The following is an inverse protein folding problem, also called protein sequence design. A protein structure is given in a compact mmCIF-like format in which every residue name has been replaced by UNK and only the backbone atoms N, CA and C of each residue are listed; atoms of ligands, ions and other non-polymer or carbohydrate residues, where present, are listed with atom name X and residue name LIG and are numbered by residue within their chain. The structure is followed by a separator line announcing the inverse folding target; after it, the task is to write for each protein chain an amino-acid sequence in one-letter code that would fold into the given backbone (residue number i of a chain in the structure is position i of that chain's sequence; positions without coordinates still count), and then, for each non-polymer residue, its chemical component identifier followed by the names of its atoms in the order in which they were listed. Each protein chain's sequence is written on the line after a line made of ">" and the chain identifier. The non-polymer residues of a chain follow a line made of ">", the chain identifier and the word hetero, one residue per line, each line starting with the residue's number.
data_IF_537853494904
#
_entry.id   IF_537853494904
#
_cell.length_a   1.000
_cell.length_b   1.000
_cell.length_c   1.000
_cell.angle_alpha   90.00
_cell.angle_beta   90.00
_cell.angle_gamma   90.00
#
_symmetry.space_group_name_H-M   'P 1'
#
loop_
_entity.id
_entity.type
_entity.pdbx_description
1 polymer ?
#
# COMPACT_ATOMS: atom_id res chain seq x y z
N UNK A 1 23.05 17.39 41.61
CA UNK A 1 21.92 16.75 41.36
C UNK A 1 22.09 15.25 41.34
N UNK A 2 21.40 14.33 42.45
CA UNK A 2 21.87 12.95 42.41
C UNK A 2 21.57 12.32 41.35
N UNK A 3 21.94 10.96 41.64
CA UNK A 3 21.69 9.89 40.02
C UNK A 3 20.43 9.57 39.57
N UNK A 4 19.19 9.96 40.07
CA UNK A 4 18.16 9.54 40.47
C UNK A 4 17.74 10.97 39.25
N UNK A 5 17.93 12.07 39.33
CA UNK A 5 17.48 13.27 39.02
C UNK A 5 18.39 13.48 37.42
N UNK A 6 19.64 12.80 37.18
CA UNK A 6 20.63 12.95 35.92
C UNK A 6 20.03 11.77 35.14
N UNK A 7 19.22 11.05 35.55
CA UNK A 7 18.51 9.67 34.79
C UNK A 7 17.60 10.21 34.57
N UNK A 8 16.48 10.76 35.39
CA UNK A 8 15.17 11.25 35.16
C UNK A 8 14.90 12.90 33.70
N UNK A 9 16.38 13.50 33.93
CA UNK A 9 16.16 14.26 33.31
C UNK A 9 16.77 13.88 31.53
N UNK A 10 17.79 13.43 31.97
CA UNK A 10 17.90 12.15 30.07
C UNK A 10 17.09 11.62 29.61
N UNK A 11 15.71 10.81 30.78
CA UNK A 11 14.32 10.24 29.87
C UNK A 11 13.58 10.94 29.62
N UNK A 12 13.54 11.95 30.07
CA UNK A 12 12.63 13.43 29.68
C UNK A 12 13.12 13.87 28.60
N UNK A 13 14.28 14.43 28.55
CA UNK A 13 15.31 15.10 27.15
C UNK A 13 14.75 13.98 26.00
N UNK A 14 15.19 12.77 25.76
CA UNK A 14 14.69 12.09 25.34
C UNK A 14 13.24 10.98 25.08
N UNK A 15 12.29 11.74 25.75
CA UNK A 15 10.63 11.67 25.45
C UNK A 15 10.47 12.85 24.71
N UNK A 16 11.09 13.84 25.12
CA UNK A 16 10.71 14.91 24.55
C UNK A 16 11.32 15.22 22.85
N UNK A 17 12.66 14.49 22.67
CA UNK A 17 13.35 14.38 21.06
C UNK A 17 12.15 13.47 20.52
N UNK A 18 11.54 12.33 21.33
CA UNK A 18 11.02 11.34 20.24
C UNK A 18 9.92 12.07 19.90
N UNK A 19 8.88 13.00 20.75
CA UNK A 19 8.02 13.78 20.56
C UNK A 19 7.71 14.65 19.88
N UNK A 20 9.18 15.42 19.35
CA UNK A 20 9.33 16.38 18.86
C UNK A 20 9.16 15.77 17.06
N UNK A 21 10.03 14.27 16.99
CA UNK A 21 10.02 13.90 15.59
C UNK A 21 8.83 13.28 15.67
N UNK A 22 8.12 13.19 16.43
CA UNK A 22 6.66 12.77 15.69
C UNK A 22 5.82 14.08 15.16
N UNK A 23 5.71 14.86 16.07
CA UNK A 23 4.85 16.67 15.65
C UNK A 23 6.38 16.77 13.87
N UNK A 24 7.23 16.33 13.84
CA UNK A 24 7.87 17.08 12.75
C UNK A 24 7.01 16.19 11.35
N UNK A 25 6.82 14.38 11.90
CA UNK A 25 6.40 13.99 10.99
C UNK A 25 5.18 14.36 10.72
N UNK A 26 4.02 14.48 11.47
CA UNK A 26 2.93 15.46 11.05
C UNK A 26 2.73 16.47 10.68
N UNK A 27 3.64 17.52 10.87
CA UNK A 27 3.88 18.54 10.22
C UNK A 27 4.44 18.48 8.85
N UNK A 28 5.27 18.18 8.35
CA UNK A 28 6.00 18.16 7.45
C UNK A 28 5.48 17.03 5.95
N UNK A 29 5.53 15.56 6.75
CA UNK A 29 4.62 14.49 5.84
C UNK A 29 3.17 14.59 5.88
N UNK A 30 2.48 14.18 6.92
CA UNK A 30 1.09 13.43 6.97
C UNK A 30 0.22 14.56 6.54
N UNK A 31 0.38 16.39 7.49
CA UNK A 31 -0.52 16.71 6.60
C UNK A 31 -0.53 17.25 5.36
N UNK A 32 0.54 16.59 4.41
CA UNK A 32 0.48 16.53 2.91
C UNK A 32 -0.85 15.55 2.51
N UNK A 33 -0.74 14.73 2.79
CA UNK A 33 -1.93 13.64 2.15
C UNK A 33 -3.33 14.49 3.21
N UNK A 34 -3.07 14.61 3.92
CA UNK A 34 -5.06 15.41 4.91
C UNK A 34 -5.34 16.52 4.47
N UNK A 35 -4.42 17.29 3.47
CA UNK A 35 -4.71 19.06 2.90
C UNK A 35 -4.18 18.89 1.56
N UNK A 36 -4.00 17.98 0.97
CA UNK A 36 -4.52 17.37 -0.27
C UNK A 36 -5.44 18.31 -1.02
N UNK A 37 -5.09 18.93 -2.05
CA UNK A 37 -6.12 19.35 -3.28
C UNK A 37 -6.37 18.86 -4.39
N UNK A 38 -6.95 17.92 -4.43
CA UNK A 38 -6.91 17.12 -5.70
C UNK A 38 -7.06 18.12 -6.88
N UNK A 39 -6.58 17.97 -7.96
CA UNK A 39 -6.18 18.56 -9.21
C UNK A 39 -7.47 18.91 -10.15
N UNK A 40 -8.82 18.80 -9.24
CA UNK A 40 -9.88 19.22 -10.20
C UNK A 40 -10.48 17.74 -10.68
N UNK A 41 -11.40 18.06 -11.88
CA UNK A 41 -12.23 17.25 -12.71
C UNK A 41 -11.14 16.49 -14.15
N UNK A 42 -10.65 15.69 -14.27
CA UNK A 42 -10.26 14.97 -15.00
C UNK A 42 -10.49 15.86 -16.62
N UNK A 43 -9.73 17.09 -17.20
CA UNK A 43 -9.55 17.68 -17.72
C UNK A 43 -9.46 17.15 -19.52
N UNK A 44 -8.53 16.26 -19.31
CA UNK A 44 -8.39 15.39 -20.38
C UNK A 44 -9.52 14.32 -21.06
N UNK A 45 -9.91 14.82 -22.49
CA UNK A 45 -10.32 14.04 -23.11
C UNK A 45 -10.51 13.12 -23.30
N UNK A 46 -11.57 12.29 -23.14
CA UNK A 46 -12.00 10.46 -23.73
C UNK A 46 -10.31 10.20 -24.65
N UNK A 47 -10.91 10.56 -25.51
CA UNK A 47 -10.08 10.51 -27.21
C UNK A 47 -8.15 10.73 -27.20
N UNK A 48 -8.05 11.47 -25.93
CA UNK A 48 -6.70 12.24 -25.73
C UNK A 48 -5.95 11.02 -24.75
N UNK A 49 -7.01 10.21 -24.53
CA UNK A 49 -6.42 8.74 -23.30
C UNK A 49 -5.25 7.85 -23.74
N UNK A 50 -4.17 7.48 -23.24
CA UNK A 50 -3.58 6.62 -23.43
C UNK A 50 -4.37 5.01 -23.65
N UNK A 51 -3.98 3.99 -24.61
CA UNK A 51 -4.05 2.83 -24.20
C UNK A 51 -3.43 1.94 -22.69
N UNK A 52 -4.57 1.10 -22.13
CA UNK A 52 -3.74 0.63 -21.32
C UNK A 52 -3.93 -0.64 -21.40
N UNK A 53 -3.01 -1.66 -20.57
CA UNK A 53 -3.67 -3.22 -19.93
C UNK A 53 -3.30 -3.25 -18.70
N UNK A 54 -4.60 -3.94 -18.11
CA UNK A 54 -5.10 -4.11 -16.56
C UNK A 54 -4.06 -5.43 -16.19
N UNK A 55 -3.00 -5.42 -15.75
CA UNK A 55 -2.66 -7.25 -15.34
C UNK A 55 -3.37 -7.19 -14.02
N UNK A 56 -3.83 -8.81 -13.98
CA UNK A 56 -4.61 -9.60 -13.02
C UNK A 56 -3.71 -10.68 -12.68
N UNK A 57 -3.33 -11.13 -11.92
CA UNK A 57 -2.28 -12.51 -11.63
C UNK A 57 -3.63 -13.32 -11.11
N UNK A 58 -3.90 -14.13 -10.99
CA UNK A 58 -4.69 -15.03 -10.07
C UNK A 58 -3.90 -17.09 -10.29
N UNK A 59 -4.50 -17.23 -8.96
CA UNK A 59 -4.19 -18.25 -8.60
C UNK A 59 -5.08 -19.16 -7.38
N UNK A 60 -6.59 -20.19 -7.91
CA UNK A 60 -6.92 -20.19 -7.45
C UNK A 60 -8.06 -19.59 -7.01
N UNK A 61 -8.44 -18.45 -8.33
CA UNK A 61 -9.09 -17.40 -7.88
C UNK A 61 -10.41 -17.19 -8.38
N UNK A 62 -11.32 -18.34 -8.69
CA UNK A 62 -12.42 -18.59 -9.32
C UNK A 62 -13.47 -17.90 -8.71
N UNK A 63 -13.45 -17.93 -7.48
CA UNK A 63 -14.89 -17.13 -6.60
C UNK A 63 -15.02 -15.88 -6.53
N UNK A 64 -13.21 -15.06 -6.58
CA UNK A 64 -12.92 -13.88 -6.81
C UNK A 64 -13.18 -13.24 -8.25
N UNK A 65 -12.64 -14.06 -8.99
CA UNK A 65 -13.04 -13.38 -10.50
C UNK A 65 -14.48 -13.78 -11.04
N UNK A 66 -15.14 -14.62 -10.59
CA UNK A 66 -16.36 -14.60 -10.43
C UNK A 66 -17.24 -13.31 -10.21
N UNK A 67 -17.45 -12.77 -9.05
CA UNK A 67 -17.28 -12.03 -8.20
C UNK A 67 -16.94 -10.33 -9.15
N UNK A 68 -15.63 -10.00 -9.56
CA UNK A 68 -15.32 -8.91 -9.44
C UNK A 68 -14.98 -8.53 -11.33
N UNK A 69 -14.33 -9.73 -11.86
CA UNK A 69 -13.68 -9.39 -13.57
C UNK A 69 -14.75 -8.16 -14.11
N UNK A 70 -15.82 -8.76 -14.20
CA UNK A 70 -16.44 -8.22 -15.10
C UNK A 70 -16.75 -6.82 -14.82
N UNK A 71 -16.57 -6.26 -13.94
CA UNK A 71 -15.94 -5.13 -13.34
C UNK A 71 -14.80 -4.12 -13.83
N UNK A 72 -14.11 -4.83 -14.02
CA UNK A 72 -12.97 -5.00 -14.69
C UNK A 72 -12.92 -4.44 -16.29
N UNK A 73 -13.74 -5.36 -16.78
CA UNK A 73 -13.75 -5.31 -18.65
C UNK A 73 -14.42 -4.54 -18.71
N UNK A 74 -15.34 -4.40 -17.99
CA UNK A 74 -17.13 -3.04 -18.11
C UNK A 74 -16.81 -1.35 -18.24
N UNK A 75 -15.63 -1.74 -17.57
CA UNK A 75 -14.51 -0.05 -17.54
C UNK A 75 -15.10 1.05 -18.49
N UNK A 76 -15.47 2.26 -18.03
CA UNK A 76 -15.40 3.26 -19.21
C UNK A 76 -14.29 4.06 -20.07
N UNK A 77 -13.76 3.24 -20.24
CA UNK A 77 -12.32 3.51 -21.16
C UNK A 77 -12.11 2.95 -22.73
N UNK A 78 -11.85 4.50 -23.34
CA UNK A 78 -11.56 4.07 -24.72
C UNK A 78 -11.02 2.75 -25.52
N UNK A 79 -9.55 2.46 -24.98
CA UNK A 79 -8.89 1.46 -25.68
C UNK A 79 -8.08 0.89 -24.39
N UNK A 80 -8.69 -0.53 -23.56
CA UNK A 80 -7.56 -0.81 -23.03
C UNK A 80 -8.34 -2.35 -23.34
N UNK A 81 -7.09 -3.40 -23.13
CA UNK A 81 -7.18 -4.97 -22.51
C UNK A 81 -6.83 -5.36 -21.01
N UNK A 82 -7.70 -6.39 -20.75
CA UNK A 82 -7.52 -7.02 -19.42
C UNK A 82 -6.83 -8.60 -19.59
N UNK A 83 -5.59 -8.59 -19.22
CA UNK A 83 -4.42 -9.48 -19.05
C UNK A 83 -4.83 -10.39 -17.90
N UNK A 84 -5.43 -11.51 -17.45
CA UNK A 84 -5.48 -12.28 -16.76
C UNK A 84 -3.92 -13.47 -16.70
N UNK A 85 -3.35 -13.49 -15.44
CA UNK A 85 -2.79 -14.84 -15.80
C UNK A 85 -3.42 -15.90 -14.56
N UNK A 86 -3.23 -16.70 -15.11
CA UNK A 86 -3.70 -17.80 -14.65
C UNK A 86 -2.51 -18.98 -13.67
N UNK A 87 -1.83 -18.64 -12.90
CA UNK A 87 -0.98 -19.53 -12.72
C UNK A 87 -0.97 -20.47 -11.63
N UNK A 88 -0.92 -21.81 -12.99
CA UNK A 88 -0.91 -23.04 -12.13
C UNK A 88 -2.72 -23.28 -11.21
N UNK A 89 -3.64 -22.79 -11.34
CA UNK A 89 -4.84 -22.50 -10.95
C UNK A 89 -5.36 -25.01 -10.99
N UNK A 90 -6.12 -24.63 -9.64
CA UNK A 90 -6.80 -26.47 -9.41
C UNK A 90 -8.26 -26.65 -9.64
N UNK A 91 -8.50 -25.08 -9.68
CA UNK A 91 -9.65 -25.11 -9.10
C UNK A 91 -10.49 -24.79 -11.03
N UNK A 92 -11.75 -24.19 -10.24
CA UNK A 92 -12.66 -23.86 -11.82
C UNK A 92 -11.94 -22.22 -12.78
N UNK A 93 -11.12 -21.77 -12.04
CA UNK A 93 -9.97 -20.73 -12.43
C UNK A 93 -10.28 -20.58 -13.85
N UNK A 94 -9.44 -21.57 -14.35
CA UNK A 94 -9.23 -21.52 -15.80
C UNK A 94 -10.22 -22.20 -16.46
N UNK A 95 -11.32 -22.66 -16.63
CA UNK A 95 -12.81 -23.11 -16.86
C UNK A 95 -13.40 -21.90 -16.45
N UNK A 96 -13.68 -20.70 -16.09
CA UNK A 96 -13.97 -19.81 -16.34
C UNK A 96 -13.39 -18.73 -16.87
N UNK A 97 -12.08 -18.44 -17.30
CA UNK A 97 -11.64 -17.30 -17.71
C UNK A 97 -11.52 -18.12 -19.21
N UNK A 98 -11.62 -19.00 -19.75
CA UNK A 98 -11.81 -19.60 -21.32
C UNK A 98 -13.52 -19.01 -21.59
N UNK A 99 -14.30 -19.39 -20.64
CA UNK A 99 -15.56 -18.32 -20.57
C UNK A 99 -15.69 -17.55 -20.89
N UNK A 100 -14.81 -16.97 -20.22
CA UNK A 100 -14.81 -15.23 -20.13
C UNK A 100 -14.61 -14.60 -21.27
N UNK A 101 -13.06 -15.27 -22.20
CA UNK A 101 -12.27 -14.65 -23.25
C UNK A 101 -13.29 -15.10 -24.17
N UNK A 102 -14.47 -16.07 -24.42
CA UNK A 102 -15.33 -16.08 -25.39
C UNK A 102 -16.39 -14.86 -25.57
N UNK A 103 -16.60 -14.43 -24.09
CA UNK A 103 -17.52 -13.12 -24.25
C UNK A 103 -17.22 -11.86 -24.11
N UNK A 104 -15.71 -11.44 -23.93
CA UNK A 104 -14.86 -10.67 -23.93
C UNK A 104 -14.20 -10.09 -25.06
N UNK A 105 -13.91 -9.75 -26.04
CA UNK A 105 -12.89 -9.24 -27.40
C UNK A 105 -11.59 -8.55 -26.30
N UNK A 106 -11.82 -8.01 -25.21
CA UNK A 106 -10.69 -6.74 -24.76
C UNK A 106 -9.83 -7.96 -23.56
N UNK A 107 -10.83 -9.35 -23.43
CA UNK A 107 -10.10 -9.93 -22.03
C UNK A 107 -8.68 -10.79 -22.84
N UNK A 108 -7.45 -11.03 -22.19
CA UNK A 108 -6.58 -11.75 -22.70
C UNK A 108 -6.30 -12.94 -21.66
N UNK A 109 -5.90 -14.23 -21.82
CA UNK A 109 -5.86 -15.13 -20.71
C UNK A 109 -4.10 -15.45 -21.15
N UNK A 110 -3.64 -15.38 -20.10
CA UNK A 110 -2.08 -16.02 -20.03
C UNK A 110 -1.76 -17.76 -19.02
N UNK A 111 -2.30 -18.69 -19.82
CA UNK A 111 -1.66 -19.85 -18.79
C UNK A 111 -0.23 -20.48 -18.55
N UNK A 112 0.26 -20.33 -16.81
CA UNK A 112 0.81 -20.89 -16.74
C UNK A 112 0.83 -22.47 -16.43
N UNK A 113 1.87 -23.26 -17.03
CA UNK A 113 1.57 -24.92 -16.72
C UNK A 113 2.62 -24.92 -15.44
N UNK A 114 2.50 -25.74 -14.53
CA UNK A 114 3.58 -26.12 -14.05
C UNK A 114 4.24 -27.28 -14.37
N UNK A 115 5.49 -26.46 -13.83
CA UNK A 115 6.86 -27.00 -14.54
C UNK A 115 7.83 -26.96 -13.27
N UNK A 116 8.35 -28.09 -13.00
CA UNK A 116 9.53 -28.26 -12.12
C UNK A 116 10.65 -27.09 -11.66
N UNK A 117 10.97 -27.12 -12.83
CA UNK A 117 12.24 -26.03 -13.10
C UNK A 117 12.33 -24.55 -13.04
N UNK A 118 10.70 -23.92 -12.74
CA UNK A 118 10.43 -22.53 -12.63
C UNK A 118 10.11 -22.81 -11.06
N UNK A 119 10.54 -21.43 -10.25
CA UNK A 119 9.78 -21.46 -8.84
C UNK A 119 8.97 -20.49 -9.47
N UNK A 120 7.92 -21.12 -9.30
CA UNK A 120 6.42 -20.20 -9.64
C UNK A 120 6.10 -19.20 -8.73
N UNK A 121 5.27 -18.05 -8.58
CA UNK A 121 5.12 -16.89 -7.64
C UNK A 121 4.49 -15.87 -8.64
N UNK A 122 3.90 -14.91 -7.83
CA UNK A 122 3.56 -14.06 -8.19
C UNK A 122 4.41 -13.08 -8.88
N UNK A 123 5.31 -12.89 -9.13
CA UNK A 123 6.61 -12.16 -9.78
C UNK A 123 7.05 -12.84 -11.38
N UNK A 124 6.71 -14.63 -11.31
CA UNK A 124 6.68 -15.03 -12.47
C UNK A 124 5.54 -14.50 -13.12
N UNK A 125 4.12 -14.83 -12.78
CA UNK A 125 2.78 -14.71 -13.62
C UNK A 125 3.01 -13.37 -13.55
N UNK A 126 3.64 -12.14 -12.80
CA UNK A 126 3.23 -10.59 -13.49
C UNK A 126 4.39 -10.43 -14.33
N UNK A 127 5.75 -10.97 -13.88
CA UNK A 127 6.68 -11.23 -15.75
C UNK A 127 5.66 -11.32 -16.52
N UNK A 128 5.53 -12.61 -16.97
CA UNK A 128 4.42 -13.22 -18.43
C UNK A 128 3.00 -12.19 -18.52
N UNK A 129 2.31 -11.87 -17.40
CA UNK A 129 1.26 -10.62 -17.85
C UNK A 129 1.75 -9.42 -18.49
N UNK A 130 3.47 -8.96 -17.78
CA UNK A 130 3.51 -7.74 -18.43
C UNK A 130 4.32 -7.64 -19.90
N UNK A 131 4.69 -9.00 -19.91
CA UNK A 131 5.25 -9.59 -21.60
C UNK A 131 3.98 -9.31 -22.28
N UNK A 132 3.22 -10.02 -22.39
CA UNK A 132 1.63 -10.16 -22.94
C UNK A 132 1.13 -9.15 -23.18
N UNK A 133 1.18 -8.26 -22.48
CA UNK A 133 0.53 -6.84 -22.71
C UNK A 133 0.51 -6.43 -23.85
N UNK A 134 0.00 -5.54 -24.56
CA UNK A 134 0.28 -4.72 -26.21
C UNK A 134 0.34 -3.43 -25.87
N UNK A 135 -0.33 -2.70 -24.34
CA UNK A 135 0.12 -1.15 -23.90
C UNK A 135 1.32 -0.39 -23.57
N UNK A 136 1.30 0.30 -23.36
CA UNK A 136 2.49 1.17 -22.80
C UNK A 136 2.29 1.32 -21.64
N UNK A 137 1.18 1.95 -21.33
CA UNK A 137 0.63 1.74 -19.67
C UNK A 137 -0.30 0.67 -19.15
N UNK A 138 0.74 0.26 -18.13
CA UNK A 138 0.27 -1.25 -17.37
C UNK A 138 -0.27 -0.62 -16.21
N UNK A 139 -2.09 -0.99 -15.35
CA UNK A 139 -2.30 -0.97 -14.42
C UNK A 139 -2.50 -1.95 -13.82
N UNK A 140 -1.92 -2.12 -12.69
CA UNK A 140 -1.86 -3.66 -12.05
C UNK A 140 -3.24 -3.57 -10.74
N UNK A 141 -3.67 -4.28 -10.69
CA UNK A 141 -4.95 -4.99 -9.49
C UNK A 141 -4.90 -6.04 -9.57
N UNK A 142 -5.57 -6.33 -7.97
CA UNK A 142 -5.01 -8.23 -7.93
C UNK A 142 -6.61 -8.73 -8.41
N UNK A 143 -6.98 -10.51 -8.42
CA UNK A 143 -8.25 -10.98 -8.94
C UNK A 143 -9.13 -10.69 -7.76
N UNK A 144 -8.37 -10.59 -6.23
CA UNK A 144 -10.07 -10.55 -5.13
C UNK A 144 -10.23 -8.86 -5.11
N UNK A 145 -10.22 -7.77 -6.00
CA UNK A 145 -10.36 -6.58 -5.93
C UNK A 145 -10.96 -6.10 -6.87
N UNK A 146 -11.98 -5.16 -6.34
CA UNK A 146 -12.65 -4.48 -7.03
C UNK A 146 -12.95 -3.18 -7.27
N UNK A 147 -12.58 -2.32 -8.48
CA UNK A 147 -13.23 -0.73 -8.32
C UNK A 147 -13.78 -0.77 -7.73
N UNK A 148 -13.93 0.55 -7.75
CA UNK A 148 -14.78 1.54 -6.88
C UNK A 148 -15.98 1.95 -7.63
N UNK A 149 -15.30 2.13 -8.82
CA UNK A 149 -16.50 2.94 -10.01
C UNK A 149 -16.07 2.33 -11.19
N UNK A 150 -17.15 2.80 -12.28
CA UNK A 150 -16.59 2.73 -14.12
C UNK A 150 -15.67 3.63 -14.15
N UNK A 151 -15.43 4.96 -13.69
CA UNK A 151 -13.97 5.55 -13.73
C UNK A 151 -12.93 5.59 -13.32
N UNK A 152 -12.76 4.03 -12.58
CA UNK A 152 -11.61 3.72 -12.02
C UNK A 152 -10.33 3.81 -12.61
N UNK A 153 -10.28 3.22 -13.89
CA UNK A 153 -9.66 2.97 -15.17
C UNK A 153 -9.15 4.12 -15.50
N UNK A 154 -9.62 5.09 -15.80
CA UNK A 154 -9.52 6.63 -16.58
C UNK A 154 -8.93 7.40 -15.58
N UNK A 155 -9.54 7.61 -14.18
CA UNK A 155 -9.45 8.55 -13.34
C UNK A 155 -7.67 7.70 -12.83
N UNK A 156 -7.36 6.56 -12.97
CA UNK A 156 -5.68 6.19 -11.96
C UNK A 156 -4.62 6.74 -13.55
N UNK A 157 -5.31 6.43 -14.23
CA UNK A 157 -4.48 6.47 -15.62
C UNK A 157 -4.54 7.86 -16.45
N UNK A 158 -5.37 8.82 -15.44
CA UNK A 158 -5.30 10.20 -16.50
C UNK A 158 -3.85 11.07 -16.60
N UNK A 159 -2.94 11.17 -15.00
CA UNK A 159 -1.59 11.50 -15.01
C UNK A 159 -1.13 11.26 -16.41
N UNK A 160 -1.18 9.70 -17.40
CA UNK A 160 -0.38 9.62 -18.67
C UNK A 160 -0.54 10.62 -19.83
N UNK A 161 -1.83 11.42 -19.33
CA UNK A 161 -2.66 11.84 -20.73
C UNK A 161 -2.19 13.04 -20.43
N UNK A 162 -2.09 14.23 -21.72
CA UNK A 162 -2.04 15.43 -21.40
C UNK A 162 -0.32 15.85 -21.89
N UNK A 163 0.13 17.09 -21.59
CA UNK A 163 1.62 17.73 -21.83
C UNK A 163 2.42 17.39 -20.94
N UNK A 164 2.47 16.74 -19.92
CA UNK A 164 3.27 16.51 -19.05
C UNK A 164 3.07 15.07 -18.68
N UNK A 165 2.64 14.18 -19.37
CA UNK A 165 2.20 12.75 -19.43
C UNK A 165 3.69 11.90 -19.38
N UNK A 166 4.39 12.54 -20.22
CA UNK A 166 5.97 12.11 -21.06
C UNK A 166 6.69 11.75 -19.14
N UNK A 167 7.14 12.58 -18.31
CA UNK A 167 7.73 12.90 -17.14
C UNK A 167 6.98 11.87 -15.77
N UNK A 168 5.35 11.42 -16.13
CA UNK A 168 4.96 10.51 -15.29
C UNK A 168 5.25 9.03 -15.56
N UNK A 169 5.91 8.21 -14.79
CA UNK A 169 6.46 6.55 -14.85
C UNK A 169 5.62 6.20 -13.82
N UNK A 170 5.01 6.58 -12.89
CA UNK A 170 4.03 6.06 -11.79
C UNK A 170 2.82 6.32 -11.48
N UNK A 171 1.77 5.93 -10.93
CA UNK A 171 0.49 6.52 -10.15
C UNK A 171 0.64 5.35 -9.41
N UNK A 172 0.60 6.08 -8.18
CA UNK A 172 0.01 5.09 -6.74
C UNK A 172 -1.12 5.46 -6.52
N UNK A 173 -1.98 4.43 -5.86
CA UNK A 173 -3.52 4.42 -6.11
C UNK A 173 -3.84 3.88 -4.66
N UNK A 174 -4.59 3.70 -4.11
CA UNK A 174 -5.45 3.21 -2.56
C UNK A 174 -5.75 1.91 -3.03
N UNK A 175 -5.46 0.90 -2.51
CA UNK A 175 -6.16 -0.23 -2.39
C UNK A 175 -6.94 -0.73 -1.42
N UNK A 176 -8.32 0.16 -0.82
CA UNK A 176 -8.62 -0.34 0.54
C UNK A 176 -9.56 -1.93 0.57
N UNK A 177 -10.25 -1.80 1.81
CA UNK A 177 -10.81 -2.67 1.92
C UNK A 177 -12.28 -2.27 2.15
N UNK A 178 -13.29 -3.69 1.99
CA UNK A 178 -14.66 -3.19 1.88
C UNK A 178 -14.79 -3.35 3.71
N UNK A 179 -15.79 -2.20 3.92
CA UNK A 179 -16.42 -2.24 5.78
C UNK A 179 -17.21 -3.12 5.80
N UNK A 180 -16.83 -4.43 6.49
CA UNK A 180 -17.18 -4.94 7.29
C UNK A 180 -17.94 -5.02 8.61
N UNK A 181 -18.46 -5.65 9.08
CA UNK A 181 -18.53 -5.26 11.10
C UNK A 181 -17.69 -5.92 11.41
N UNK A 182 -17.22 -5.37 12.92
CA UNK A 182 -16.71 -5.85 13.63
C UNK A 182 -15.37 -5.58 13.79
N UNK A 183 -14.35 -5.42 15.15
CA UNK A 183 -13.00 -5.44 15.33
C UNK A 183 -11.99 -5.45 14.42
N UNK A 184 -12.13 -6.52 13.90
CA UNK A 184 -10.58 -7.24 13.64
C UNK A 184 -10.62 -6.19 11.45
N UNK A 185 -12.26 -6.18 11.33
CA UNK A 185 -12.07 -5.38 10.06
C UNK A 185 -12.02 -3.70 9.86
N UNK A 186 -11.76 -3.50 11.18
CA UNK A 186 -11.57 -1.93 11.78
C UNK A 186 -9.62 -2.29 11.56
N UNK A 187 -9.44 -3.02 12.84
CA UNK A 187 -8.16 -3.32 12.44
C UNK A 187 -7.44 -3.06 11.36
N UNK A 188 -7.58 -4.24 10.38
CA UNK A 188 -7.21 -4.17 9.06
C UNK A 188 -7.14 -3.07 8.20
N UNK A 189 -8.27 -2.17 8.32
CA UNK A 189 -9.04 -1.14 7.63
C UNK A 189 -7.69 -0.31 7.99
N UNK A 190 -7.61 0.36 9.33
CA UNK A 190 -7.14 1.13 10.08
C UNK A 190 -5.09 0.93 9.53
N UNK A 191 -4.53 -0.36 10.06
CA UNK A 191 -3.38 -0.82 9.12
C UNK A 191 -3.21 -0.01 7.94
N UNK A 192 -3.78 -0.27 7.10
CA UNK A 192 -4.29 -0.28 5.44
C UNK A 192 -3.93 0.95 5.43
N UNK A 193 -5.06 1.87 6.33
CA UNK A 193 -4.43 3.36 6.27
C UNK A 193 -3.51 3.92 6.62
N UNK A 194 -3.10 3.60 7.65
CA UNK A 194 -1.82 3.60 8.19
C UNK A 194 -0.34 3.78 7.13
N UNK A 195 -0.71 2.81 6.27
CA UNK A 195 0.27 2.78 5.52
C UNK A 195 0.60 3.48 4.10
N UNK A 196 -0.81 3.37 4.28
CA UNK A 196 -1.17 4.37 2.92
C UNK A 196 -0.96 6.29 3.05
N UNK A 197 -1.23 6.76 4.65
CA UNK A 197 -0.82 7.57 5.21
C UNK A 197 0.57 7.56 5.07
N UNK A 198 1.54 7.15 5.30
CA UNK A 198 2.71 6.59 4.92
C UNK A 198 3.38 6.99 3.03
N UNK A 199 2.76 6.16 2.56
CA UNK A 199 3.40 6.51 1.13
C UNK A 199 2.96 7.35 0.43
N UNK A 200 1.61 7.51 0.54
CA UNK A 200 1.18 9.05 0.07
C UNK A 200 1.74 10.16 0.49
N UNK A 201 2.25 10.48 1.39
CA UNK A 201 2.53 11.56 2.60
C UNK A 201 3.75 11.83 2.06
N UNK A 202 4.92 10.64 1.55
CA UNK A 202 6.39 10.71 1.39
C UNK A 202 6.01 10.85 -0.23
N UNK A 203 5.60 10.01 -0.91
CA UNK A 203 5.42 10.83 -2.66
C UNK A 203 5.30 12.38 -2.93
N UNK A 204 3.93 12.88 -2.02
CA UNK A 204 4.24 14.11 -2.08
C UNK A 204 5.12 15.09 -1.23
N UNK A 205 6.01 14.23 -0.68
CA UNK A 205 7.33 15.15 0.01
C UNK A 205 8.43 15.10 -1.00
N UNK A 206 8.13 13.96 -2.06
CA UNK A 206 9.28 14.13 -2.88
C UNK A 206 10.02 13.03 -2.58
N UNK A 207 9.48 11.66 -1.77
CA UNK A 207 10.63 10.69 -1.32
C UNK A 207 9.41 9.83 -1.28
N UNK A 208 8.87 9.35 -2.67
CA UNK A 208 8.23 7.94 -3.20
C UNK A 208 8.86 6.74 -2.47
N UNK A 209 8.19 6.02 -2.06
CA UNK A 209 9.18 4.77 -1.48
C UNK A 209 8.38 3.16 -1.90
N UNK A 210 7.17 3.52 -1.93
CA UNK A 210 6.09 2.73 -2.45
C UNK A 210 4.99 2.20 -2.96
N UNK A 211 4.42 1.63 -3.46
CA UNK A 211 3.07 1.42 -4.08
C UNK A 211 2.15 -0.09 -3.63
N UNK A 212 1.08 -0.08 -3.82
CA UNK A 212 0.29 -1.57 -3.82
C UNK A 212 0.16 -1.83 -5.19
N UNK A 213 0.85 -2.97 -5.51
CA UNK A 213 0.14 -3.78 -6.63
C UNK A 213 -1.37 -4.07 -7.13
N UNK A 214 -2.32 -3.81 -5.63
CA UNK A 214 -4.19 -3.46 -5.80
C UNK A 214 -4.12 -2.62 -6.24
N UNK A 215 -3.36 -1.41 -6.81
CA UNK A 215 -3.44 -0.36 -7.28
C UNK A 215 -2.80 0.84 -8.12
N UNK A 216 -1.99 0.16 -8.99
CA UNK A 216 -0.83 0.73 -9.13
C UNK A 216 -0.42 0.58 -10.72
N UNK A 217 -0.10 1.67 -11.25
CA UNK A 217 -0.25 2.37 -12.59
C UNK A 217 1.58 2.75 -12.93
N UNK A 218 2.05 2.28 -13.81
CA UNK A 218 3.06 2.45 -14.20
C UNK A 218 3.69 2.08 -16.00
N UNK A 219 4.75 2.85 -16.70
CA UNK A 219 5.11 2.46 -17.82
C UNK A 219 5.51 1.48 -17.42
N UNK A 220 5.21 0.41 -18.97
CA UNK A 220 5.59 -0.66 -19.08
C UNK A 220 7.43 -0.90 -19.76
N UNK A 221 7.84 0.35 -20.43
CA UNK A 221 9.05 0.55 -20.43
C UNK A 221 10.23 0.11 -19.17
N UNK A 222 9.71 0.96 -18.18
CA UNK A 222 10.27 0.76 -17.09
C UNK A 222 10.29 -0.75 -16.73
N UNK A 223 9.90 -1.50 -16.55
CA UNK A 223 9.87 -2.94 -16.04
C UNK A 223 11.12 -3.66 -17.07
N UNK A 224 11.11 -3.55 -18.48
CA UNK A 224 11.96 -4.26 -19.35
C UNK A 224 13.58 -3.39 -19.47
N UNK A 225 13.58 -1.64 -19.40
CA UNK A 225 14.76 -0.82 -18.70
C UNK A 225 15.49 -1.48 -17.79
N UNK A 226 14.56 -2.24 -16.49
CA UNK A 226 15.19 -2.58 -15.35
C UNK A 226 15.60 -3.82 -15.47
N UNK A 227 15.23 -5.00 -16.44
CA UNK A 227 15.83 -6.47 -16.31
C UNK A 227 14.45 -7.11 -15.71
N UNK A 228 13.42 -6.28 -15.86
CA UNK A 228 11.84 -6.83 -14.69
C UNK A 228 12.47 -7.27 -13.30
N UNK A 229 12.04 -8.05 -12.77
CA UNK A 229 12.16 -7.96 -11.06
C UNK A 229 13.47 -9.11 -11.34
N UNK A 230 14.42 -9.42 -12.02
CA UNK A 230 15.22 -9.57 -11.81
C UNK A 230 16.54 -9.78 -10.43
N UNK A 231 16.69 -8.10 -10.06
CA UNK A 231 17.77 -7.87 -9.13
C UNK A 231 16.90 -8.90 -7.59
N UNK A 232 15.48 -9.40 -7.61
CA UNK A 232 15.07 -9.63 -6.05
C UNK A 232 14.25 -10.53 -6.93
N UNK A 233 14.77 -11.27 -8.02
CA UNK A 233 13.70 -12.57 -8.25
C UNK A 233 13.78 -14.00 -7.12
N UNK A 234 14.73 -13.77 -6.46
CA UNK A 234 15.09 -14.55 -5.27
C UNK A 234 13.81 -14.41 -4.36
N UNK A 235 13.36 -13.18 -3.93
CA UNK A 235 12.62 -12.97 -2.68
C UNK A 235 11.06 -13.12 -3.15
N UNK A 236 10.20 -13.23 -2.27
CA UNK A 236 8.62 -14.11 -2.26
C UNK A 236 8.02 -12.53 -2.63
N UNK A 237 8.15 -11.73 -2.28
CA UNK A 237 7.40 -10.30 -2.24
C UNK A 237 8.34 -9.50 -2.83
N UNK A 238 7.64 -8.29 -3.39
CA UNK A 238 8.55 -7.05 -4.01
C UNK A 238 8.34 -7.10 -5.22
N UNK A 239 7.38 -7.24 -5.96
CA UNK A 239 6.58 -6.99 -7.44
C UNK A 239 6.21 -5.48 -7.46
N UNK A 240 5.42 -4.68 -6.19
CA UNK A 240 5.13 -3.58 -6.46
C UNK A 240 6.24 -2.74 -5.44
N UNK A 241 6.20 -2.93 -4.35
CA UNK A 241 7.27 -2.19 -3.41
C UNK A 241 8.52 -1.88 -3.09
N UNK A 242 9.35 -2.95 -3.69
CA UNK A 242 10.50 -2.64 -4.22
C UNK A 242 10.57 -1.85 -5.47
N UNK A 243 10.03 -2.36 -6.50
CA UNK A 243 9.78 -1.49 -7.85
C UNK A 243 9.70 -0.57 -7.87
N UNK A 244 8.49 0.04 -7.02
CA UNK A 244 8.71 1.39 -6.66
C UNK A 244 9.86 1.98 -5.72
N UNK A 245 10.23 1.01 -5.17
CA UNK A 245 11.72 1.88 -4.44
C UNK A 245 12.62 2.06 -5.03
N UNK A 246 12.75 1.48 -5.68
CA UNK A 246 14.50 1.41 -7.01
C UNK A 246 13.83 2.63 -8.01
N UNK A 247 12.74 2.70 -8.30
CA UNK A 247 12.56 3.51 -9.43
C UNK A 247 11.39 4.85 -9.49
N UNK A 248 10.96 4.75 -8.36
CA UNK A 248 10.56 6.39 -8.47
C UNK A 248 10.79 7.41 -7.53
N UNK A 249 10.41 8.31 -8.36
CA UNK A 249 11.09 9.70 -8.28
C UNK A 249 10.52 10.90 -8.13
N UNK A 250 11.20 11.76 -7.05
CA UNK A 250 10.00 13.18 -7.03
C UNK A 250 9.49 13.67 -8.47
N UNK A 251 10.28 13.54 -9.16
CA UNK A 251 9.56 14.09 -10.84
C UNK A 251 8.62 13.18 -11.63
N UNK A 252 8.61 11.63 -11.60
CA UNK A 252 8.06 10.81 -12.19
C UNK A 252 6.70 10.15 -11.29
N UNK A 253 6.58 10.11 -10.17
CA UNK A 253 5.80 9.89 -9.19
C UNK A 253 4.50 10.83 -9.02
N UNK A 254 2.66 10.45 -9.65
CA UNK A 254 1.77 11.16 -9.24
C UNK A 254 1.40 10.27 -7.86
N UNK A 255 0.53 10.92 -6.98
CA UNK A 255 -0.84 9.94 -6.55
C UNK A 255 -1.96 10.47 -7.09
N UNK A 256 -3.06 8.97 -6.98
CA UNK A 256 -4.48 9.31 -7.20
C UNK A 256 -5.28 9.11 -6.12
N UNK A 257 -6.10 9.33 -5.60
CA UNK A 257 -6.57 9.54 -4.28
C UNK A 257 -8.20 9.48 -4.26
N UNK A 258 -8.78 9.90 -5.46
CA UNK A 258 -9.84 9.91 -5.70
C UNK A 258 -10.74 8.86 -5.36
N UNK A 259 -12.11 9.23 -4.90
CA UNK A 259 -12.66 7.71 -4.50
C UNK A 259 -12.96 7.32 -5.70
N UNK A 260 -13.43 7.30 -7.23
CA UNK A 260 -13.31 6.52 -7.96
C UNK A 260 -12.25 5.86 -8.21
N UNK A 261 -11.05 6.25 -7.94
CA UNK A 261 -10.19 5.28 -8.10
C UNK A 261 -9.61 4.29 -7.31
N UNK A 262 -10.40 4.11 -6.16
CA UNK A 262 -10.04 2.89 -5.14
C UNK A 262 -10.38 1.49 -5.62
N UNK A 263 -9.40 0.53 -5.54
CA UNK A 263 -9.77 -0.68 -5.27
C UNK A 263 -10.11 -1.74 -4.37
N UNK A 264 -11.21 -2.00 -4.10
CA UNK A 264 -12.08 -2.48 -2.82
C UNK A 264 -12.08 -3.80 -2.57
N UNK A 265 -10.59 -4.74 -1.61
CA UNK A 265 -10.50 -5.80 -1.01
C UNK A 265 -11.79 -6.53 0.17
N UNK A 266 -11.72 -7.85 0.18
CA UNK A 266 -12.60 -8.35 1.03
C UNK A 266 -11.66 -8.13 2.35
N UNK A 267 -11.95 -7.71 3.85
CA UNK A 267 -10.74 -8.15 4.69
C UNK A 267 -10.90 -9.67 5.16
N UNK A 268 -9.65 -10.49 5.18
CA UNK A 268 -9.75 -11.49 6.20
C UNK A 268 -10.40 -11.47 7.46
N UNK A 269 -11.42 -12.78 7.64
CA UNK A 269 -12.12 -12.99 8.68
C UNK A 269 -11.24 -13.72 9.66
N UNK A 270 -9.91 -13.89 9.98
CA UNK A 270 -9.54 -14.43 11.40
C UNK A 270 -8.46 -13.32 11.44
N UNK A 271 -7.79 -13.26 12.60
CA UNK A 271 -6.35 -12.76 13.51
C UNK A 271 -5.36 -13.41 12.23
N UNK A 272 -5.67 -14.89 12.47
CA UNK A 272 -4.18 -15.71 12.01
C UNK A 272 -3.71 -15.72 10.84
N UNK A 273 -5.12 -15.55 9.58
CA UNK A 273 -4.84 -15.41 8.16
C UNK A 273 -4.26 -13.54 7.91
N UNK A 274 -4.78 -12.86 8.59
CA UNK A 274 -4.31 -11.20 8.66
C UNK A 274 -2.52 -11.41 9.62
N UNK A 275 -2.62 -12.06 9.98
CA UNK A 275 -1.05 -11.95 10.74
C UNK A 275 0.06 -12.33 9.55
N UNK A 276 -0.72 -13.45 8.74
CA UNK A 276 0.36 -14.33 7.94
C UNK A 276 0.68 -13.52 6.28
N UNK A 277 -0.37 -12.98 6.09
CA UNK A 277 -0.14 -12.16 5.14
C UNK A 277 0.73 -10.74 5.59
N UNK A 278 0.21 -9.87 6.90
CA UNK A 278 1.46 -8.88 7.18
C UNK A 278 2.44 -9.31 7.18
N UNK A 279 3.10 -10.90 7.80
CA UNK A 279 4.18 -11.17 8.03
C UNK A 279 4.50 -11.30 6.49
N UNK A 280 4.14 -11.42 5.65
CA UNK A 280 4.66 -11.83 4.78
C UNK A 280 4.80 -10.29 3.75
N UNK A 281 4.09 -8.79 3.72
CA UNK A 281 4.44 -7.99 3.47
C UNK A 281 6.05 -7.27 4.00
N UNK A 282 5.61 -6.95 5.42
CA UNK A 282 7.15 -6.78 6.08
C UNK A 282 8.18 -7.24 5.92
N UNK A 283 8.79 -8.26 5.16
CA UNK A 283 9.80 -9.39 4.71
C UNK A 283 10.77 -8.39 3.98
N UNK A 284 9.84 -6.98 3.57
CA UNK A 284 10.40 -6.38 2.01
C UNK A 284 11.23 -5.32 2.28
N UNK A 285 10.82 -4.50 3.80
CA UNK A 285 11.19 -3.69 4.07
C UNK A 285 12.76 -3.24 4.30
N UNK A 286 13.65 -4.28 4.52
CA UNK A 286 14.61 -4.35 5.12
C UNK A 286 16.16 -4.17 3.60
N UNK A 287 15.28 -3.87 2.76
CA UNK A 287 15.78 -3.95 1.47
C UNK A 287 15.92 -2.33 0.28
N UNK A 288 14.52 -1.77 1.09
CA UNK A 288 14.52 -0.31 0.70
C UNK A 288 15.97 0.46 0.76
N UNK A 289 15.83 1.50 0.12
CA UNK A 289 16.98 2.41 -0.11
C UNK A 289 17.40 3.12 1.28
N UNK A 290 18.47 2.91 1.57
CA UNK A 290 19.09 3.17 3.26
C UNK A 290 18.60 4.27 3.15
N UNK A 291 17.74 5.82 2.81
CA UNK A 291 16.97 7.02 3.40
C UNK A 291 15.86 6.56 3.75
N UNK A 292 15.54 5.59 2.70
CA UNK A 292 13.89 5.33 3.36
C UNK A 292 13.58 4.18 4.69
N UNK A 293 14.77 3.79 4.78
CA UNK A 293 15.16 3.08 5.96
C UNK A 293 15.24 3.75 7.15
N UNK A 294 15.90 4.61 6.73
CA UNK A 294 15.68 5.91 7.85
C UNK A 294 15.01 6.25 8.46
N UNK A 295 14.08 7.10 7.29
CA UNK A 295 12.74 7.68 7.19
C UNK A 295 11.96 6.87 7.86
N UNK A 296 11.75 5.25 7.52
CA UNK A 296 10.63 4.49 8.35
C UNK A 296 11.39 4.17 10.09
N UNK A 297 12.40 4.29 9.79
CA UNK A 297 12.69 3.96 11.43
C UNK A 297 13.16 4.81 12.41
N UNK A 298 13.44 6.07 11.79
CA UNK A 298 13.03 7.02 12.41
C UNK A 298 11.58 7.51 12.89
N UNK A 299 10.32 7.29 12.14
CA UNK A 299 9.39 7.17 12.57
C UNK A 299 8.81 6.22 13.35
N UNK A 300 9.32 5.02 13.77
CA UNK A 300 8.92 3.77 14.45
C UNK A 300 9.65 4.26 15.53
N UNK A 301 11.12 4.44 15.67
CA UNK A 301 11.60 4.23 16.64
C UNK A 301 11.02 5.55 17.45
N UNK A 302 10.77 6.64 16.91
CA UNK A 302 10.31 7.84 17.90
C UNK A 302 8.91 7.09 18.07
N UNK A 303 8.21 6.42 17.50
CA UNK A 303 6.81 6.10 17.94
C UNK A 303 6.46 5.05 18.97
N UNK A 304 7.84 3.75 19.40
CA UNK A 304 8.27 2.95 20.38
C UNK A 304 8.92 4.08 21.61
N UNK A 305 9.41 4.83 21.22
CA UNK A 305 10.09 5.73 22.32
C UNK A 305 9.10 6.41 23.11
N UNK A 306 8.32 7.12 22.44
CA UNK A 306 7.26 7.80 23.36
C UNK A 306 6.78 6.86 24.61
N UNK A 307 5.81 5.89 23.75
CA UNK A 307 4.92 4.56 24.75
C UNK A 307 6.25 4.52 25.63
N UNK A 308 7.52 4.01 25.81
CA UNK A 308 8.56 3.36 26.53
C UNK A 308 9.20 4.49 27.84
N UNK A 309 9.62 5.82 27.03
CA UNK A 309 9.87 6.41 27.73
C UNK A 309 8.55 7.09 28.92
N UNK A 310 7.70 7.43 28.11
CA UNK A 310 6.41 7.86 28.97
C UNK A 310 6.29 6.87 29.90
N UNK A 311 6.42 5.63 29.95
CA UNK A 311 6.07 4.38 30.81
C UNK A 311 7.15 4.60 31.76
N UNK A 312 7.95 5.08 31.45
CA UNK A 312 9.81 4.73 32.45
C UNK A 312 9.73 6.33 33.03
N UNK A 313 9.11 7.33 32.78
CA UNK A 313 9.05 8.56 33.24
C UNK A 313 8.00 8.40 34.92
N UNK A 314 7.36 7.69 34.33
CA UNK A 314 5.73 7.51 34.91
C UNK A 314 6.51 6.42 36.55
N UNK A 315 7.68 5.91 36.23
CA UNK A 315 7.86 4.59 37.15
C UNK A 315 8.87 5.15 38.15
N UNK A 316 9.29 6.25 37.27
CA UNK A 316 10.52 7.10 38.08
C UNK A 316 9.62 8.01 39.28
N UNK A 317 8.81 8.24 39.31
CA UNK A 317 7.81 9.06 40.27
C UNK A 317 7.61 10.72 39.40
N UNK A 318 8.20 10.76 38.02
CA UNK A 318 8.19 11.95 37.46
C UNK A 318 6.61 12.86 37.25
N UNK A 319 6.63 13.91 37.69
CA UNK A 319 5.02 14.43 37.23
C UNK A 319 4.24 14.06 36.02
N UNK A 320 3.33 12.87 36.17
CA UNK A 320 2.59 12.72 35.37
C UNK A 320 1.77 13.76 34.56
N UNK A 321 1.44 14.61 35.39
CA UNK A 321 0.28 15.67 34.36
C UNK A 321 1.36 16.26 33.53
N UNK A 322 3.06 16.44 33.37
CA UNK A 322 3.34 16.60 32.19
C UNK A 322 3.50 15.33 30.78
N UNK A 323 3.83 14.53 31.85
CA UNK A 323 3.58 13.11 30.61
C UNK A 323 2.44 13.10 30.20
N UNK A 324 1.40 13.27 30.55
CA UNK A 324 -0.18 13.00 29.92
C UNK A 324 -0.31 14.81 29.36
N UNK A 325 0.08 15.75 29.80
CA UNK A 325 0.22 17.13 28.58
C UNK A 325 1.26 16.85 27.32
N UNK A 326 1.81 16.01 27.30
CA UNK A 326 2.80 15.91 26.16
C UNK A 326 2.49 14.65 25.16
N UNK A 327 1.77 13.77 25.99
CA UNK A 327 0.77 12.63 24.82
C UNK A 327 -0.65 13.15 24.91
N UNK A 328 -1.06 14.39 25.22
CA UNK A 328 -2.34 14.79 24.72
C UNK A 328 -1.98 15.77 23.49
N UNK A 329 -0.83 16.62 23.64
CA UNK A 329 -0.02 17.35 22.44
C UNK A 329 -0.34 16.50 21.28
N UNK A 330 0.26 15.04 21.49
CA UNK A 330 0.58 13.94 20.30
C UNK A 330 -0.25 14.06 19.60
N UNK A 331 -1.22 13.07 20.74
CA UNK A 331 -2.54 12.69 20.47
C UNK A 331 -3.19 13.65 19.68
N UNK A 332 -3.67 15.19 20.03
CA UNK A 332 -4.47 15.75 19.66
C UNK A 332 -4.15 16.14 18.03
N UNK A 333 -2.65 16.37 17.73
CA UNK A 333 -2.32 16.53 16.37
C UNK A 333 -2.38 15.61 15.54
N UNK A 334 -1.97 14.51 15.84
CA UNK A 334 -2.19 13.17 15.38
C UNK A 334 -3.84 13.01 15.33
N UNK A 335 -4.84 12.93 15.54
CA UNK A 335 -6.52 13.07 15.79
C UNK A 335 -6.69 14.07 14.48
N UNK A 336 -6.22 15.09 14.49
CA UNK A 336 -6.54 16.29 13.72
C UNK A 336 -5.89 15.94 12.12
N UNK A 337 -4.57 15.60 12.25
CA UNK A 337 -4.18 14.72 10.33
C UNK A 337 -4.66 14.00 10.35
N UNK A 338 -4.78 12.97 11.01
CA UNK A 338 -5.16 11.17 10.49
C UNK A 338 -6.65 11.81 10.21
N UNK A 339 -7.19 11.96 10.75
CA UNK A 339 -8.51 12.33 10.68
C UNK A 339 -8.89 13.43 9.44
N UNK A 340 -8.42 14.45 8.96
CA UNK A 340 -8.85 14.62 7.67
C UNK A 340 -8.02 13.78 6.84
N UNK A 341 -6.86 12.86 6.70
CA UNK A 341 -6.53 11.92 5.81
C UNK A 341 -7.08 10.84 5.62
N UNK A 342 -8.10 10.28 6.78
CA UNK A 342 -8.99 9.87 7.00
C UNK A 342 -10.16 9.90 5.92
N UNK A 343 -10.75 11.26 6.49
CA UNK A 343 -11.83 11.86 5.06
C UNK A 343 -11.51 11.65 3.67
N UNK A 344 -10.31 11.83 3.11
CA UNK A 344 -9.75 11.55 1.74
C UNK A 344 -9.63 10.78 1.84
N UNK A 345 -8.97 9.29 2.30
CA UNK A 345 -9.29 7.76 2.34
C UNK A 345 -10.76 7.26 2.26
N UNK A 346 -11.77 8.14 2.52
CA UNK A 346 -13.02 7.98 3.27
C UNK A 346 -12.96 6.52 4.23
N UNK A 347 -12.39 6.68 5.09
CA UNK A 347 -12.11 5.99 6.36
C UNK A 347 -12.45 7.04 7.91
N UNK A 348 -13.44 7.99 7.46
CA UNK A 348 -13.63 8.62 8.32
C UNK A 348 -14.10 7.67 9.69
N UNK A 349 -14.98 6.69 9.73
CA UNK A 349 -15.57 5.88 10.52
C UNK A 349 -14.68 5.40 11.81
N UNK A 350 -13.00 5.25 11.81
CA UNK A 350 -11.90 5.26 12.35
C UNK A 350 -11.20 5.88 13.17
N UNK A 351 -12.11 7.11 12.86
CA UNK A 351 -11.82 8.55 13.94
C UNK A 351 -11.50 8.30 15.20
N UNK A 352 -12.57 7.46 15.79
CA UNK A 352 -12.71 7.04 17.15
C UNK A 352 -11.78 6.27 17.86
N UNK A 353 -10.93 5.88 17.17
CA UNK A 353 -10.56 4.40 17.32
C UNK A 353 -8.97 4.69 17.11
N UNK A 354 -8.39 6.57 16.78
CA UNK A 354 -6.90 6.00 16.45
C UNK A 354 -5.98 6.13 17.57
N UNK A 355 -6.44 6.56 18.92
CA UNK A 355 -5.87 6.01 20.18
C UNK A 355 -5.63 5.12 20.14
N UNK A 356 -7.02 3.74 20.46
CA UNK A 356 -6.76 2.96 20.42
C UNK A 356 -5.55 2.01 19.33
N UNK A 357 -5.86 2.04 18.38
CA UNK A 357 -5.54 1.41 17.64
C UNK A 357 -3.86 2.19 17.12
N UNK A 358 -3.88 3.30 17.33
CA UNK A 358 -2.23 3.84 17.16
C UNK A 358 -0.94 2.79 18.38
N UNK A 359 -1.72 2.24 19.69
CA UNK A 359 -1.18 1.56 20.59
C UNK A 359 -1.43 0.29 19.57
N UNK A 360 -2.42 -0.36 19.61
CA UNK A 360 -2.31 -1.69 18.89
C UNK A 360 -1.49 -2.06 18.18
N UNK A 361 -1.47 -0.79 17.30
CA UNK A 361 0.26 -1.01 15.74
C UNK A 361 1.04 -1.67 16.32
N UNK A 362 1.97 -0.47 17.36
CA UNK A 362 3.00 -1.13 18.22
C UNK A 362 3.22 -2.75 18.57
N UNK A 363 2.43 -3.07 19.47
CA UNK A 363 2.13 -4.16 19.62
C UNK A 363 2.19 -5.28 18.63
N UNK A 364 1.04 -5.23 17.63
CA UNK A 364 1.02 -5.92 16.37
C UNK A 364 2.71 -5.89 15.72
N UNK A 365 3.14 -5.08 15.12
CA UNK A 365 4.28 -5.00 14.47
C UNK A 365 5.58 -5.39 15.38
N UNK A 366 4.96 -5.06 16.61
CA UNK A 366 6.43 -5.83 17.44
C UNK A 366 6.27 -7.48 17.03
N UNK A 367 5.11 -7.88 17.68
CA UNK A 367 4.92 -9.72 17.30
C UNK A 367 5.50 -10.34 15.95
N UNK A 368 4.76 -8.99 15.07
CA UNK A 368 5.18 -9.57 13.19
C UNK A 368 6.87 -9.69 13.26
N UNK A 369 7.47 -8.35 13.88
CA UNK A 369 9.46 -8.58 14.10
C UNK A 369 10.10 -9.76 14.29
N UNK A 370 9.15 -10.19 15.35
CA UNK A 370 9.65 -11.37 16.55
C UNK A 370 9.35 -12.61 15.45
N UNK A 371 8.17 -12.57 15.43
CA UNK A 371 7.94 -13.63 14.32
C UNK A 371 8.79 -14.12 13.08
N UNK A 372 8.90 -12.85 12.49
CA UNK A 372 9.70 -12.91 10.91
C UNK A 372 11.09 -13.32 11.31
N UNK A 373 12.19 -13.09 12.95
CA UNK A 373 13.22 -13.19 13.12
C UNK A 373 13.22 -14.81 13.24
N UNK A 374 12.40 -15.96 13.54
CA UNK A 374 11.96 -17.35 13.94
C UNK A 374 11.53 -17.92 12.55
N UNK A 375 11.08 -16.98 12.05
CA UNK A 375 9.83 -17.98 10.65
C UNK A 375 10.18 -17.57 9.46
N UNK A 376 11.52 -17.89 8.39
CA UNK A 376 12.29 -17.42 7.32
C UNK A 376 11.78 -17.91 5.98
N UNK A 377 10.34 -18.49 5.84
CA UNK A 377 10.26 -18.95 4.46
C UNK A 377 8.45 -19.05 4.75
N UNK A 378 7.95 -18.18 4.27
CA UNK A 378 6.27 -17.89 3.79
C UNK A 378 6.65 -18.06 2.25
N UNK A 379 5.46 -19.85 2.01
CA UNK A 379 4.63 -19.98 0.61
C UNK A 379 3.90 -19.07 -0.05
N UNK A 380 4.40 -18.82 -1.03
CA UNK A 380 3.17 -17.81 -1.65
C UNK A 380 1.47 -19.73 -2.24
N UNK A 381 0.59 -18.61 -2.26
CA UNK A 381 -0.12 -19.92 -2.15
C UNK A 381 -0.51 -20.79 -2.98
#
# INVERSE_FOLDING_TARGET
>A
MNLIQIITTIILALFAACLLIQLLYYFLYFRKLAFFKDAGEISVKKAEMPPVSVIICARNESKNLKKYLEKVLTQDYPTFEVVVVNDCSWDDTGEYLDRMELQHSNLKIVTIKEQVKYRHGKKLALTLGIKAASHEILLLTDADCMPASELWLQSMVSSFAGQESHSVDFVLGYGAYQRKWGILSRMIRFDTFYGALQYFSFALSGTPYMGVGRNLAYRRELFFKNKGFGIYNHFLSGDDDLFVNMLATPTNTRIEIRPETFTLSEPKTTYAEWFRQKSRHISTGKFYKLKHRLMLGTLWASHYGIYLLGFLLLLVGFDWRIVVGLFSIRFITQSIVMGYAMKRLKEFDLVPFIILFDFFILLFYSILAVNNLFISKHKWK
#
